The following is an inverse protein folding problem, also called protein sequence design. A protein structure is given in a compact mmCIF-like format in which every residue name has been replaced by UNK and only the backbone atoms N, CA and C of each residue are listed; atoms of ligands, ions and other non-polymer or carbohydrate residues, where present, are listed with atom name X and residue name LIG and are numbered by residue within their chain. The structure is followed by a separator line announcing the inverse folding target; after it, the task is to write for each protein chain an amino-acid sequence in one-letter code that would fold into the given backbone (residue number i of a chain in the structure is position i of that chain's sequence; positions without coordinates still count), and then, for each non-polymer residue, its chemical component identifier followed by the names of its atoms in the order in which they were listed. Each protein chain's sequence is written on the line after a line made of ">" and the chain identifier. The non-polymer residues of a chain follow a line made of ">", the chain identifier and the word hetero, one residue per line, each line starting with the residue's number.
data_IF_550621361033
#
_entry.id   IF_550621361033
#
_cell.length_a   1.000
_cell.length_b   1.000
_cell.length_c   1.000
_cell.angle_alpha   90.00
_cell.angle_beta   90.00
_cell.angle_gamma   90.00
#
_symmetry.space_group_name_H-M   'P 1'
#
loop_
_entity.id
_entity.type
_entity.pdbx_description
1 polymer ?
#
# COMPACT_ATOMS: atom_id res chain seq x y z
N UNK A 1 -12.95 2.48 35.38
CA UNK A 1 -12.85 3.94 35.01
C UNK A 1 -11.39 3.88 34.60
N UNK A 2 -10.58 3.00 34.35
CA UNK A 2 -9.15 3.42 33.72
C UNK A 2 -8.79 3.68 32.37
N UNK A 3 -10.08 3.38 31.53
CA UNK A 3 -10.08 3.97 29.88
C UNK A 3 -9.31 5.45 29.63
N UNK A 4 -10.39 6.25 30.23
CA UNK A 4 -10.70 7.44 30.08
C UNK A 4 -9.11 8.48 30.46
N UNK A 5 -8.89 8.07 32.07
CA UNK A 5 -7.43 8.94 31.77
C UNK A 5 -6.68 8.42 31.31
N UNK A 6 -6.50 7.12 30.26
CA UNK A 6 -5.33 7.10 29.60
C UNK A 6 -5.08 7.63 28.28
N UNK A 7 -6.11 7.95 27.80
CA UNK A 7 -6.86 8.42 26.40
C UNK A 7 -6.51 9.99 26.81
N UNK A 8 -6.76 10.17 27.88
CA UNK A 8 -6.23 11.96 28.14
C UNK A 8 -5.09 12.09 28.17
N UNK A 9 -4.59 11.32 28.96
CA UNK A 9 -2.88 11.33 29.07
C UNK A 9 -2.32 11.56 27.79
N UNK A 10 -2.61 10.22 26.95
CA UNK A 10 -1.74 10.19 25.67
C UNK A 10 -2.37 11.64 24.89
N UNK A 11 -3.25 11.90 24.75
CA UNK A 11 -3.78 13.57 24.07
C UNK A 11 -2.72 14.19 24.50
N UNK A 12 -2.79 14.68 25.79
CA UNK A 12 -2.25 15.81 26.53
C UNK A 12 -0.84 15.40 26.21
N UNK A 13 -0.29 14.06 25.92
CA UNK A 13 1.36 14.45 25.62
C UNK A 13 2.11 14.57 24.45
N UNK A 14 0.97 14.27 23.02
CA UNK A 14 1.48 15.02 21.62
C UNK A 14 0.22 16.23 21.80
N UNK A 15 0.02 17.10 22.57
CA UNK A 15 -0.86 18.39 22.31
C UNK A 15 -1.87 17.89 21.41
N UNK A 16 -2.74 16.91 21.48
CA UNK A 16 -3.78 17.09 21.12
C UNK A 16 -5.45 17.75 21.43
N UNK A 17 -5.47 18.97 20.77
CA UNK A 17 -6.45 19.67 21.26
C UNK A 17 -7.81 19.98 21.01
N UNK A 18 -7.87 18.86 19.70
CA UNK A 18 -9.08 18.64 18.71
C UNK A 18 -8.91 17.59 17.90
N UNK A 19 -10.01 17.34 17.33
CA UNK A 19 -10.53 16.28 16.23
C UNK A 19 -10.93 16.17 15.07
N UNK A 20 -10.33 16.16 13.66
CA UNK A 20 -9.46 15.39 13.77
C UNK A 20 -7.87 16.13 14.04
N UNK A 21 -7.08 15.48 14.38
CA UNK A 21 -5.10 15.60 14.57
C UNK A 21 -4.43 14.71 13.89
N UNK A 22 -3.57 15.06 13.00
CA UNK A 22 -2.95 13.72 12.30
C UNK A 22 -1.74 13.55 12.66
N UNK A 23 -0.87 13.18 13.16
CA UNK A 23 0.56 12.89 13.69
C UNK A 23 1.27 12.08 12.94
N UNK A 24 2.65 12.09 12.21
CA UNK A 24 3.23 11.49 11.93
C UNK A 24 4.52 10.78 12.96
N UNK A 25 4.65 9.40 12.81
CA UNK A 25 5.82 9.30 13.42
C UNK A 25 6.84 8.35 12.36
N UNK A 26 7.64 8.50 12.03
CA UNK A 26 8.61 7.99 11.21
C UNK A 26 9.24 6.83 12.22
N UNK A 27 10.13 5.84 12.01
CA UNK A 27 11.01 4.77 12.85
C UNK A 27 11.98 5.57 13.78
N UNK A 28 12.69 6.87 13.31
CA UNK A 28 13.39 7.56 14.44
C UNK A 28 12.89 8.47 15.38
N UNK A 29 11.92 9.07 15.24
CA UNK A 29 11.61 9.82 15.47
C UNK A 29 10.13 9.78 16.40
N UNK A 30 10.03 9.65 18.24
CA UNK A 30 9.25 9.06 18.39
C UNK A 30 8.64 10.25 19.21
N UNK A 31 8.86 11.54 18.96
CA UNK A 31 8.08 13.22 19.35
C UNK A 31 6.70 13.07 18.35
N UNK A 32 6.94 12.60 17.17
CA UNK A 32 6.05 12.73 16.29
C UNK A 32 5.96 14.37 15.37
N UNK A 33 5.95 14.37 14.18
CA UNK A 33 5.45 15.63 13.17
C UNK A 33 4.26 16.06 12.72
N UNK A 34 3.66 17.39 13.31
CA UNK A 34 2.39 17.43 12.94
C UNK A 34 2.20 17.31 11.32
N UNK A 35 1.07 16.71 11.29
CA UNK A 35 0.50 17.40 9.71
C UNK A 35 -0.39 18.44 8.98
N UNK A 36 0.47 19.44 8.73
CA UNK A 36 -0.20 20.90 8.17
C UNK A 36 -0.90 20.79 7.14
N UNK A 37 -1.30 19.44 6.05
CA UNK A 37 -1.19 19.49 5.03
C UNK A 37 -3.16 19.82 4.96
N UNK A 38 -3.53 19.84 3.76
CA UNK A 38 -5.10 20.24 3.20
C UNK A 38 -5.70 18.69 3.96
N UNK A 39 -7.14 18.50 4.13
CA UNK A 39 -7.61 17.15 4.27
C UNK A 39 -8.24 16.58 3.30
N UNK A 40 -7.62 16.66 2.30
CA UNK A 40 -7.86 15.87 1.11
C UNK A 40 -6.94 14.62 0.34
N UNK A 41 -7.85 14.07 -0.17
CA UNK A 41 -6.80 12.46 -0.21
C UNK A 41 -5.79 12.84 -0.96
N UNK A 42 -5.45 13.63 -1.93
CA UNK A 42 -4.41 13.74 -2.33
C UNK A 42 -3.33 14.74 -2.04
N UNK A 43 -3.31 15.10 -0.96
CA UNK A 43 -2.41 16.29 0.34
C UNK A 43 -1.46 15.61 0.99
N UNK A 44 -2.42 14.95 1.36
CA UNK A 44 -2.15 13.36 2.29
C UNK A 44 -1.40 12.33 1.68
N UNK A 45 -1.38 11.87 0.31
CA UNK A 45 -0.66 11.29 -0.42
C UNK A 45 0.87 11.85 -1.01
N UNK A 46 0.48 13.05 -0.97
CA UNK A 46 2.09 13.56 -1.02
C UNK A 46 2.72 13.66 -0.09
N UNK A 47 2.24 13.97 1.34
CA UNK A 47 3.06 14.15 2.80
C UNK A 47 3.43 12.69 2.63
N UNK A 48 2.87 11.51 2.88
CA UNK A 48 3.41 10.41 3.11
C UNK A 48 4.42 9.73 1.88
N UNK A 49 4.16 10.47 0.12
CA UNK A 49 5.38 10.41 -0.32
C UNK A 49 6.58 10.97 0.28
N UNK A 50 6.27 12.15 0.35
CA UNK A 50 7.76 12.92 0.91
C UNK A 50 8.35 11.97 1.98
N UNK A 51 7.71 11.95 3.13
CA UNK A 51 7.83 11.69 4.22
C UNK A 51 8.52 10.30 4.20
N UNK A 52 8.09 9.31 3.51
CA UNK A 52 8.12 7.90 3.08
C UNK A 52 9.28 7.31 2.17
N UNK A 53 9.62 9.02 1.03
CA UNK A 53 10.39 8.38 -0.08
C UNK A 53 9.85 7.72 -1.14
N UNK A 54 8.43 7.23 -1.08
CA UNK A 54 7.15 6.46 -2.37
C UNK A 54 6.92 7.67 -3.18
N UNK A 55 5.89 6.62 -4.10
CA UNK A 55 5.47 7.09 -5.76
C UNK A 55 4.28 6.64 -5.39
N UNK A 56 3.43 6.71 -4.74
CA UNK A 56 1.85 6.29 -4.94
C UNK A 56 0.94 7.28 -5.29
N UNK A 57 0.18 6.91 -6.15
CA UNK A 57 -1.22 7.47 -6.13
C UNK A 57 -2.29 7.59 -5.26
N UNK A 58 -3.50 8.63 -5.21
CA UNK A 58 -4.76 8.32 -4.27
C UNK A 58 -5.59 6.93 -4.51
N UNK A 59 -4.84 5.92 -5.10
CA UNK A 59 -5.71 4.83 -5.49
C UNK A 59 -4.95 3.84 -5.59
N UNK A 60 -3.65 4.06 -4.93
CA UNK A 60 -2.42 3.15 -4.10
C UNK A 60 -1.78 2.59 -5.21
N UNK A 61 -1.97 2.60 -6.46
CA UNK A 61 -1.12 2.94 -7.59
C UNK A 61 0.69 3.33 -7.33
N UNK A 62 1.18 2.97 -8.09
CA UNK A 62 2.81 3.16 -7.93
C UNK A 62 2.54 4.09 -9.34
N UNK A 63 3.28 5.52 -9.08
CA UNK A 63 3.20 6.28 -10.07
C UNK A 63 5.12 6.13 -10.78
N UNK A 64 6.08 5.63 -9.82
CA UNK A 64 7.05 5.53 -10.77
C UNK A 64 7.05 4.88 -12.03
N UNK A 65 7.90 5.41 -12.81
CA UNK A 65 7.51 5.16 -14.68
C UNK A 65 8.70 3.95 -14.35
N UNK A 66 9.68 4.13 -13.64
CA UNK A 66 10.93 2.96 -13.88
C UNK A 66 10.39 1.66 -13.73
N UNK A 67 9.75 0.72 -13.42
CA UNK A 67 9.57 -0.42 -13.54
C UNK A 67 8.80 -1.10 -14.75
N UNK A 68 8.18 -0.25 -15.70
CA UNK A 68 7.64 -0.14 -16.72
C UNK A 68 8.49 -0.75 -18.47
N UNK A 69 9.32 0.05 -18.01
CA UNK A 69 10.68 0.14 -18.96
C UNK A 69 11.42 -0.93 -18.88
N UNK A 70 11.36 -1.54 -17.89
CA UNK A 70 12.76 -2.68 -18.03
C UNK A 70 12.54 -3.74 -18.77
N UNK A 71 14.10 -3.52 -19.81
CA UNK A 71 14.05 -4.53 -20.58
C UNK A 71 14.48 -5.66 -19.93
N UNK A 72 13.44 -6.67 -20.45
CA UNK A 72 13.29 -8.64 -19.95
C UNK A 72 14.20 -9.16 -19.21
N UNK A 73 16.39 -8.56 -19.17
CA UNK A 73 17.22 -9.57 -19.15
C UNK A 73 16.78 -8.98 -17.50
N UNK A 74 16.52 -7.50 -16.66
CA UNK A 74 15.96 -7.21 -15.66
C UNK A 74 15.17 -7.72 -14.79
N UNK A 75 13.93 -8.59 -15.52
CA UNK A 75 12.73 -8.75 -15.22
C UNK A 75 13.31 -10.11 -14.03
N UNK A 76 13.64 -10.74 -15.05
CA UNK A 76 14.47 -12.10 -14.69
C UNK A 76 14.99 -11.92 -12.97
N UNK A 77 16.26 -10.92 -13.17
CA UNK A 77 16.60 -10.64 -11.96
C UNK A 77 15.99 -10.38 -10.71
N UNK A 78 14.79 -9.34 -10.79
CA UNK A 78 13.87 -9.06 -9.91
C UNK A 78 13.15 -9.88 -9.43
N UNK A 79 12.83 -11.12 -10.46
CA UNK A 79 12.13 -12.72 -10.02
C UNK A 79 12.90 -13.11 -9.05
N UNK A 80 14.36 -13.41 -9.21
CA UNK A 80 14.72 -14.49 -8.53
C UNK A 80 15.16 -13.28 -6.80
N UNK A 81 15.00 -12.09 -7.00
CA UNK A 81 15.39 -11.80 -5.79
C UNK A 81 13.80 -11.09 -4.85
N UNK A 82 12.83 -11.59 -5.43
CA UNK A 82 11.14 -11.79 -5.54
C UNK A 82 10.73 -13.00 -4.61
N UNK A 83 11.76 -14.32 -5.24
CA UNK A 83 11.62 -15.58 -5.03
C UNK A 83 11.95 -15.94 -3.90
N UNK A 84 13.86 -15.52 -3.71
CA UNK A 84 14.35 -15.27 -2.31
C UNK A 84 13.76 -14.65 -1.33
N UNK A 85 13.13 -13.30 -1.58
CA UNK A 85 12.72 -12.80 -0.72
C UNK A 85 11.35 -13.65 0.21
N UNK A 86 9.97 -14.04 -0.70
CA UNK A 86 8.85 -15.17 -0.49
C UNK A 86 9.54 -16.05 0.46
N UNK A 87 10.77 -16.49 0.11
CA UNK A 87 10.95 -17.66 1.18
C UNK A 87 11.24 -17.14 2.24
N UNK A 88 11.95 -15.50 2.51
CA UNK A 88 12.11 -15.58 3.94
C UNK A 88 10.64 -15.00 5.14
N UNK A 89 9.72 -14.84 4.44
CA UNK A 89 8.62 -14.76 4.80
C UNK A 89 7.52 -15.70 5.03
N UNK A 90 7.16 -15.50 6.41
CA UNK A 90 6.18 -16.43 7.23
C UNK A 90 4.67 -15.73 7.26
N UNK A 91 3.85 -17.12 7.42
CA UNK A 91 2.07 -16.76 8.18
C UNK A 91 1.73 -16.08 6.84
N UNK A 92 0.69 -15.09 6.71
CA UNK A 92 -0.27 -14.86 5.55
C UNK A 92 0.86 -14.03 4.77
N UNK A 93 1.92 -12.80 4.90
CA UNK A 93 2.52 -12.51 4.03
C UNK A 93 3.51 -13.61 2.91
N UNK A 94 3.35 -14.79 3.34
CA UNK A 94 4.33 -16.05 2.62
C UNK A 94 2.81 -16.38 1.41
N UNK A 95 1.82 -16.20 2.15
CA UNK A 95 0.70 -16.52 1.21
C UNK A 95 0.42 -15.79 -0.43
N UNK A 96 0.21 -14.05 0.33
CA UNK A 96 0.40 -13.50 -1.08
C UNK A 96 1.35 -13.02 -1.70
N UNK A 97 3.03 -13.34 -0.92
CA UNK A 97 3.82 -13.32 -1.93
C UNK A 97 4.08 -14.25 -2.58
N UNK A 98 3.20 -15.87 -2.31
CA UNK A 98 3.22 -16.83 -3.80
C UNK A 98 2.33 -16.53 -5.05
N UNK A 99 1.22 -15.80 -4.35
CA UNK A 99 0.33 -15.08 -5.76
C UNK A 99 1.67 -14.30 -6.60
N UNK A 100 2.05 -13.38 -5.90
CA UNK A 100 3.09 -12.34 -6.95
C UNK A 100 3.95 -12.89 -7.69
N UNK A 101 4.71 -14.27 -6.87
CA UNK A 101 5.70 -14.67 -7.89
C UNK A 101 4.57 -15.81 -8.76
N UNK A 102 4.04 -16.19 -9.06
CA UNK A 102 2.87 -16.88 -9.93
C UNK A 102 2.78 -15.74 -10.80
N UNK A 103 1.76 -14.47 -10.84
CA UNK A 103 1.16 -13.66 -11.42
C UNK A 103 2.95 -13.15 -11.90
N UNK A 104 3.91 -12.84 -11.77
CA UNK A 104 5.07 -12.62 -12.18
C UNK A 104 5.81 -13.95 -13.35
N UNK A 105 5.99 -15.42 -13.04
CA UNK A 105 5.75 -15.60 -14.33
C UNK A 105 4.85 -16.19 -15.24
N UNK A 106 3.64 -16.11 -14.81
CA UNK A 106 2.78 -15.72 -16.19
C UNK A 106 2.80 -14.62 -17.14
N UNK A 107 3.53 -13.41 -16.57
CA UNK A 107 4.30 -12.96 -17.30
C UNK A 107 4.57 -12.73 -18.05
N UNK A 108 5.99 -13.44 -17.55
CA UNK A 108 7.23 -14.10 -18.31
C UNK A 108 6.63 -15.06 -19.45
N UNK A 109 5.87 -15.82 -19.20
CA UNK A 109 5.50 -16.84 -20.29
C UNK A 109 4.30 -16.45 -21.23
N UNK A 110 3.71 -15.58 -20.90
CA UNK A 110 2.47 -15.38 -21.90
C UNK A 110 2.96 -13.53 -22.37
N UNK A 111 3.48 -13.46 -21.93
CA UNK A 111 3.91 -11.64 -22.62
C UNK A 111 2.98 -10.56 -22.11
N UNK A 112 2.62 -9.97 -22.53
CA UNK A 112 2.58 -8.90 -22.14
C UNK A 112 1.34 -7.98 -22.46
N UNK A 113 0.37 -8.99 -23.52
CA UNK A 113 -0.96 -9.63 -23.57
C UNK A 113 -1.70 -10.03 -22.41
N UNK A 114 -1.22 -11.05 -21.64
CA UNK A 114 -1.63 -11.33 -20.42
C UNK A 114 -2.29 -10.28 -19.43
N UNK A 115 -1.27 -9.16 -19.14
CA UNK A 115 -1.75 -7.95 -18.65
C UNK A 115 -3.29 -7.77 -18.81
N UNK A 116 -3.41 -7.28 -20.27
CA UNK A 116 -4.78 -6.66 -20.70
C UNK A 116 -5.66 -8.06 -20.82
N UNK A 117 -5.32 -9.05 -21.18
CA UNK A 117 -6.66 -9.78 -21.33
C UNK A 117 -7.40 -10.36 -19.51
N UNK A 118 -6.58 -9.98 -18.52
CA UNK A 118 -6.49 -10.51 -16.83
C UNK A 118 -7.46 -8.97 -16.18
N UNK A 119 -6.82 -7.97 -16.72
CA UNK A 119 -7.43 -6.71 -16.08
C UNK A 119 -9.00 -6.77 -16.85
N UNK A 120 -8.91 -7.36 -18.03
CA UNK A 120 -10.44 -7.36 -18.24
C UNK A 120 -11.18 -8.07 -17.83
N UNK A 121 -10.69 -9.23 -18.04
CA UNK A 121 -11.50 -10.35 -16.73
C UNK A 121 -11.78 -10.04 -15.33
N UNK A 122 -10.92 -9.14 -14.96
CA UNK A 122 -10.86 -8.37 -13.22
C UNK A 122 -12.35 -7.46 -13.00
N UNK A 123 -12.17 -6.67 -14.47
CA UNK A 123 -13.03 -5.39 -14.41
C UNK A 123 -14.14 -6.57 -14.75
N UNK A 124 -14.80 -7.26 -15.29
CA UNK A 124 -15.91 -7.79 -15.52
C UNK A 124 -16.94 -8.36 -13.94
N UNK A 125 -15.55 -8.92 -13.87
CA UNK A 125 -15.79 -9.94 -12.64
C UNK A 125 -16.38 -8.66 -11.21
N UNK A 126 -16.07 -7.53 -11.26
CA UNK A 126 -16.11 -6.77 -10.48
C UNK A 126 -17.55 -5.86 -10.77
N UNK A 127 -17.78 -5.80 -11.87
CA UNK A 127 -19.24 -5.35 -12.57
C UNK A 127 -20.11 -6.78 -12.34
N UNK A 128 -19.92 -7.77 -12.31
CA UNK A 128 -20.86 -8.77 -12.12
C UNK A 128 -21.39 -9.26 -10.56
N UNK A 129 -20.07 -8.44 -9.91
CA UNK A 129 -20.81 -8.29 -8.42
C UNK A 129 -21.23 -7.47 -8.03
N UNK A 130 -22.84 -7.72 -7.87
CA UNK A 130 -23.63 -6.24 -7.16
C UNK A 130 -22.68 -5.81 -5.78
N UNK A 131 -22.98 -4.53 -5.11
CA UNK A 131 -22.38 -4.09 -3.89
C UNK A 131 -23.60 -4.60 -2.71
N UNK A 132 -22.98 -5.93 -2.21
CA UNK A 132 -24.11 -6.24 -1.07
C UNK A 132 -22.61 -6.17 -0.12
N UNK A 133 -22.65 -5.07 0.31
CA UNK A 133 -21.49 -5.09 1.57
C UNK A 133 -21.56 -3.69 2.45
N UNK A 134 -22.83 -2.64 1.91
CA UNK A 134 -23.34 -2.13 3.19
C UNK A 134 -23.57 -3.22 4.31
N UNK A 135 -23.10 -3.67 5.09
CA UNK A 135 -22.39 -3.93 6.08
C UNK A 135 -23.10 -2.96 7.35
N UNK A 136 -23.77 -1.98 6.85
CA UNK A 136 -24.31 -1.53 8.40
C UNK A 136 -24.73 -2.37 9.41
N UNK A 137 -23.88 -2.58 10.67
CA UNK A 137 -24.32 -2.30 12.13
C UNK A 137 -24.04 -1.32 12.30
#
# INVERSE_FOLDING_TARGET
>A
MFTASLIIIYLCRYGVSGFPTLKFFPKRNKAGEDYDGGRDLDDFVKFINEKCGTSRDPKGHLTSEEFLNVVDDKRKEVLSKIEEDVAKLSGSAAKHGKIYVTAAKKIMDKGSDYTKKETERLHRMLEKIPSSHSRSC
#
